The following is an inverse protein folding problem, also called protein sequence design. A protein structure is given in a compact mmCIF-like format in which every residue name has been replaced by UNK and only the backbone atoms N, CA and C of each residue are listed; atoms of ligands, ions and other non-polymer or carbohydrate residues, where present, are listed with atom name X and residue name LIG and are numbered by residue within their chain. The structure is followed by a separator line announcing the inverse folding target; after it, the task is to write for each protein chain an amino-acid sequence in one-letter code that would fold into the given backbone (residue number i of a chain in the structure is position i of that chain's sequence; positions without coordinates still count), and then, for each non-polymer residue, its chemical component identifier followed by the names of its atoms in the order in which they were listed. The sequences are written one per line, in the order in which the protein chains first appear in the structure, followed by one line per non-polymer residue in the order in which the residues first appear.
data_IF_243865356069
#
_entry.id   IF_243865356069
#
_cell.length_a   1.000
_cell.length_b   1.000
_cell.length_c   1.000
_cell.angle_alpha   90.00
_cell.angle_beta   90.00
_cell.angle_gamma   90.00
#
_symmetry.space_group_name_H-M   'P 1'
#
loop_
_entity.id
_entity.type
_entity.pdbx_description
1 polymer ?
#
# COMPACT_ATOMS: atom_id res chain seq x y z
N UNK A 1 3.27 3.09 4.46
CA UNK A 1 2.69 4.47 5.90
C UNK A 1 1.87 3.96 6.66
N UNK A 2 1.39 4.66 7.96
CA UNK A 2 0.28 4.30 8.71
C UNK A 2 -0.23 5.55 7.95
N UNK A 3 -1.41 6.00 7.46
CA UNK A 3 -2.28 6.64 7.21
C UNK A 3 -3.56 6.79 7.19
N UNK A 4 -4.38 7.96 7.97
CA UNK A 4 -5.43 8.05 8.31
C UNK A 4 -6.86 7.94 6.85
N UNK A 5 -7.76 7.14 6.99
CA UNK A 5 -8.72 6.77 6.23
C UNK A 5 -8.93 8.52 4.96
N UNK A 6 -9.44 9.14 5.58
CA UNK A 6 -9.55 10.51 4.88
C UNK A 6 -11.03 10.15 4.58
N UNK A 7 -11.36 11.68 4.21
CA UNK A 7 -12.72 11.82 3.10
C UNK A 7 -12.55 11.23 1.79
N UNK A 8 -13.40 10.71 1.34
CA UNK A 8 -12.88 10.15 -0.66
C UNK A 8 -13.65 11.21 -0.84
N UNK A 9 -12.40 11.99 -2.01
CA UNK A 9 -12.60 13.17 -2.66
C UNK A 9 -12.84 12.71 -4.49
N UNK A 10 -11.84 12.20 -4.80
CA UNK A 10 -12.21 12.23 -6.51
C UNK A 10 -11.83 10.37 -6.70
N UNK A 11 -11.67 9.61 -7.80
CA UNK A 11 -11.15 8.73 -8.38
C UNK A 11 -10.87 8.69 -9.76
N UNK A 12 -9.43 8.89 -10.35
CA UNK A 12 -8.86 9.16 -11.80
C UNK A 12 -8.68 7.97 -12.11
N UNK A 13 -9.54 7.14 -13.26
CA UNK A 13 -8.72 5.85 -13.72
C UNK A 13 -7.46 6.14 -15.20
N UNK A 14 -7.32 7.40 -15.61
CA UNK A 14 -6.08 7.54 -16.60
C UNK A 14 -5.56 9.02 -15.76
N UNK A 15 -4.62 9.09 -15.76
CA UNK A 15 -3.96 10.48 -15.74
C UNK A 15 -2.47 10.30 -15.36
N UNK A 16 -1.57 11.10 -16.08
CA UNK A 16 -0.18 11.10 -15.66
C UNK A 16 0.18 11.60 -14.52
N UNK A 17 0.96 11.51 -13.55
CA UNK A 17 1.19 11.55 -12.47
C UNK A 17 2.05 13.01 -12.16
N UNK A 18 2.59 12.97 -13.10
CA UNK A 18 3.20 14.50 -12.75
C UNK A 18 2.13 15.67 -13.22
N UNK A 19 1.30 15.74 -14.13
CA UNK A 19 0.13 16.69 -14.36
C UNK A 19 -0.85 16.35 -12.93
N UNK A 20 -1.03 15.21 -12.49
CA UNK A 20 -1.79 15.53 -11.48
C UNK A 20 -0.88 15.86 -9.75
N UNK A 21 -0.01 15.47 -9.94
CA UNK A 21 0.85 16.52 -8.83
C UNK A 21 0.97 18.03 -9.25
N UNK A 22 1.23 18.49 -10.55
CA UNK A 22 0.83 20.03 -10.63
C UNK A 22 -0.55 20.64 -9.99
N UNK A 23 -1.97 19.55 -10.70
CA UNK A 23 -2.93 19.84 -10.56
C UNK A 23 -3.40 20.33 -8.78
N UNK A 24 -3.38 19.31 -8.08
CA UNK A 24 -2.90 18.94 -6.91
C UNK A 24 -2.27 20.27 -5.91
N UNK A 25 -1.22 20.67 -6.11
CA UNK A 25 -0.46 22.19 -6.53
C UNK A 25 -1.10 23.18 -6.27
N UNK A 26 -1.41 23.56 -7.58
CA UNK A 26 -2.21 24.26 -8.07
C UNK A 26 -3.94 24.60 -7.02
N UNK A 27 -4.25 23.71 -6.68
CA UNK A 27 -5.59 23.58 -6.74
C UNK A 27 -5.58 24.01 -4.66
N UNK A 28 -4.17 23.59 -4.16
CA UNK A 28 -3.69 23.84 -2.83
C UNK A 28 -4.46 22.54 -2.27
N UNK A 29 -4.25 21.49 -2.58
CA UNK A 29 -4.97 20.10 -2.15
C UNK A 29 -4.39 19.94 -1.29
N UNK A 30 -5.49 19.56 0.08
CA UNK A 30 -4.66 18.76 1.63
C UNK A 30 -5.71 17.51 1.69
N UNK A 31 -4.60 16.38 1.93
CA UNK A 31 -5.06 14.74 1.53
C UNK A 31 -4.11 14.36 1.40
N UNK A 32 -4.81 12.63 0.88
CA UNK A 32 -3.98 11.70 0.56
C UNK A 32 -3.94 11.57 -0.76
N UNK A 33 -2.86 11.25 -2.00
CA UNK A 33 -3.08 11.10 -3.21
C UNK A 33 -2.52 9.52 -3.32
N UNK A 34 -3.42 8.62 -4.26
CA UNK A 34 -2.51 7.22 -4.00
C UNK A 34 -2.76 7.01 -5.81
N UNK A 35 -1.67 6.64 -6.06
CA UNK A 35 -1.37 6.57 -7.40
C UNK A 35 -0.67 5.48 -7.77
N UNK A 36 -1.92 5.09 -8.50
CA UNK A 36 -1.12 3.38 -9.05
C UNK A 36 -0.16 2.85 -10.30
N UNK A 37 0.42 3.04 -10.30
CA UNK A 37 1.76 2.35 -11.48
C UNK A 37 2.35 0.91 -11.56
N UNK A 38 1.53 0.68 -12.86
CA UNK A 38 0.87 -0.87 -12.73
C UNK A 38 1.15 -1.80 -11.33
N UNK A 39 2.51 -2.01 -11.35
CA UNK A 39 2.94 -3.03 -10.18
C UNK A 39 3.17 -2.34 -8.97
N UNK A 40 3.67 -1.25 -8.78
CA UNK A 40 4.13 -0.03 -8.18
C UNK A 40 3.02 0.60 -7.34
N UNK A 41 2.68 1.44 -6.17
CA UNK A 41 1.58 2.31 -5.98
C UNK A 41 2.77 3.61 -5.43
N UNK A 42 1.95 4.61 -5.68
CA UNK A 42 2.92 5.74 -5.30
C UNK A 42 1.75 6.52 -4.18
N UNK A 43 2.29 6.98 -3.14
CA UNK A 43 1.55 7.10 -1.83
C UNK A 43 2.00 9.00 -1.57
N UNK A 44 1.14 9.79 -1.73
CA UNK A 44 1.80 11.03 -1.16
C UNK A 44 0.94 11.50 -0.26
N UNK A 45 1.20 12.28 0.32
CA UNK A 45 0.30 13.37 1.59
C UNK A 45 1.02 14.50 1.16
N UNK A 46 -0.33 15.62 1.07
CA UNK A 46 -0.21 16.82 0.58
C UNK A 46 -0.86 17.79 1.41
N UNK A 47 -0.39 18.77 1.90
CA UNK A 47 -0.78 19.81 2.65
C UNK A 47 -0.69 21.46 2.39
N UNK A 48 -1.91 22.05 2.09
CA UNK A 48 -2.43 22.61 0.81
C UNK A 48 -1.22 23.06 -0.59
N UNK A 49 -1.38 21.88 -0.98
CA UNK A 49 -0.11 21.02 -2.51
C UNK A 49 0.70 21.16 -2.74
N UNK A 50 1.64 21.04 -1.23
CA UNK A 50 2.79 20.76 -1.20
C UNK A 50 2.71 19.32 -0.57
N UNK A 51 3.74 18.58 -1.09
CA UNK A 51 3.92 16.99 -0.78
C UNK A 51 4.58 17.01 0.67
N UNK A 52 4.29 16.12 1.86
CA UNK A 52 4.77 16.51 3.28
C UNK A 52 5.54 15.07 3.27
N UNK A 53 4.73 14.03 2.89
CA UNK A 53 5.13 12.61 2.58
C UNK A 53 4.99 12.09 1.36
N UNK A 54 5.86 10.98 1.31
CA UNK A 54 5.77 10.07 0.08
C UNK A 54 6.40 8.65 0.07
N UNK A 55 5.61 7.99 -0.71
CA UNK A 55 6.47 6.33 -0.85
C UNK A 55 6.03 5.79 -1.83
N UNK A 56 7.18 5.51 -2.52
CA UNK A 56 6.52 4.40 -3.69
C UNK A 56 7.23 2.97 -4.01
N UNK A 57 6.99 1.98 -3.98
CA UNK A 57 7.27 1.02 -4.07
C UNK A 57 8.67 0.16 -2.86
N UNK A 58 8.28 0.85 -1.80
CA UNK A 58 9.59 0.94 -0.53
C UNK A 58 10.45 1.89 -0.61
N UNK A 59 10.36 2.83 -1.66
CA UNK A 59 11.39 4.07 -1.38
C UNK A 59 10.64 4.87 -0.81
N UNK A 60 11.09 5.84 0.18
CA UNK A 60 10.33 7.30 1.01
C UNK A 60 10.84 8.00 1.05
N UNK A 61 9.95 9.74 1.25
CA UNK A 61 10.42 10.56 1.24
C UNK A 61 10.79 11.59 -0.09
N UNK A 62 12.14 12.23 -0.33
CA UNK A 62 12.00 12.53 -1.53
C UNK A 62 12.75 11.98 -2.45
N UNK A 63 13.15 11.04 -2.13
CA UNK A 63 13.55 9.95 -3.17
C UNK A 63 12.58 9.18 -3.93
N UNK A 64 11.89 8.75 -3.46
CA UNK A 64 10.25 8.48 -4.13
C UNK A 64 9.75 9.09 -4.72
N UNK A 65 9.99 10.40 -4.28
CA UNK A 65 9.00 11.59 -4.82
C UNK A 65 9.58 11.92 -6.27
N UNK A 66 11.26 12.08 -5.99
CA UNK A 66 11.64 12.15 -7.58
C UNK A 66 11.96 11.02 -8.37
N UNK A 67 11.64 9.46 -7.92
CA UNK A 67 12.04 8.04 -8.91
C UNK A 67 10.17 8.53 -9.34
N UNK A 68 8.96 8.57 -8.77
CA UNK A 68 7.98 8.95 -8.99
C UNK A 68 8.16 10.28 -10.51
N UNK A 69 8.20 11.14 -10.73
CA UNK A 69 8.06 12.22 -10.98
C UNK A 69 9.59 11.88 -12.68
N UNK A 70 10.12 10.92 -12.04
CA UNK A 70 10.85 10.26 -13.46
C UNK A 70 10.28 9.31 -14.10
N UNK A 71 9.74 8.54 -13.62
CA UNK A 71 8.59 7.23 -14.34
C UNK A 71 7.37 8.06 -14.56
N UNK A 72 7.02 9.37 -14.75
CA UNK A 72 6.18 10.26 -14.63
C UNK A 72 4.90 10.17 -16.17
N UNK A 73 5.38 9.68 -16.89
CA UNK A 73 4.63 9.71 -18.25
C UNK A 73 4.36 8.53 -18.37
N UNK A 74 3.82 7.73 -17.82
CA UNK A 74 2.94 6.14 -17.92
C UNK A 74 1.48 6.43 -17.40
N UNK A 75 0.46 6.26 -18.27
CA UNK A 75 -1.18 6.28 -17.62
C UNK A 75 -1.28 5.64 -16.38
N UNK A 76 -1.79 6.43 -15.21
CA UNK A 76 -1.88 5.44 -13.83
C UNK A 76 -3.19 5.96 -13.38
N UNK A 77 -3.59 5.51 -12.68
CA UNK A 77 -5.30 5.32 -11.69
C UNK A 77 -4.79 6.44 -10.70
N UNK A 78 -5.32 7.18 -10.25
CA UNK A 78 -5.37 7.97 -9.05
C UNK A 78 -6.47 8.21 -7.87
N UNK A 79 -6.24 7.86 -6.82
CA UNK A 79 -7.44 8.01 -5.93
C UNK A 79 -6.82 8.91 -4.71
N UNK A 80 -8.08 10.60 -4.61
CA UNK A 80 -8.03 11.43 -3.68
C UNK A 80 -8.85 11.09 -2.32
N UNK A 81 -8.32 11.48 -1.17
CA UNK A 81 -8.76 12.00 -0.09
C UNK A 81 -8.60 12.96 0.88
N UNK A 82 -9.62 13.50 0.77
CA UNK A 82 -9.52 14.92 1.73
C UNK A 82 -8.64 14.45 2.92
N UNK A 83 -7.81 15.37 3.72
CA UNK A 83 -7.96 15.04 5.13
C UNK A 83 -7.91 16.48 6.28
N UNK A 84 -7.86 16.20 7.64
CA UNK A 84 -8.22 17.56 8.39
C UNK A 84 -6.80 17.84 8.35
N UNK A 85 -6.59 18.68 8.83
CA UNK A 85 -5.39 19.39 9.34
C UNK A 85 -4.81 18.59 11.03
N UNK A 86 -6.07 18.24 11.48
CA UNK A 86 -5.47 16.78 12.77
C UNK A 86 -4.96 15.76 12.03
N UNK A 87 -5.62 15.21 11.08
CA UNK A 87 -5.30 13.98 10.50
C UNK A 87 -4.10 14.07 9.84
N UNK A 88 -3.41 15.18 8.97
CA UNK A 88 -2.33 15.75 8.10
C UNK A 88 -1.09 15.75 9.57
N UNK A 89 -1.48 16.09 10.35
CA UNK A 89 -0.11 16.62 11.80
C UNK A 89 -0.13 14.85 12.20
N UNK A 90 -1.04 14.54 12.40
CA UNK A 90 -0.78 12.34 12.85
C UNK A 90 -0.73 12.14 11.86
N UNK A 91 -0.21 12.14 10.23
CA UNK A 91 0.39 11.37 9.57
C UNK A 91 1.63 11.75 9.66
N UNK A 92 2.14 12.96 9.97
CA UNK A 92 3.49 13.90 9.93
C UNK A 92 3.95 12.48 11.73
N UNK A 93 3.45 13.03 12.31
CA UNK A 93 3.91 12.51 13.86
C UNK A 93 4.88 10.60 13.48
N UNK A 94 3.76 10.16 12.81
CA UNK A 94 3.47 8.64 12.74
C UNK A 94 4.18 8.04 11.39
N UNK A 95 4.50 8.88 10.97
CA UNK A 95 5.40 8.65 9.12
C UNK A 95 6.82 9.51 8.76
N UNK A 96 7.31 10.38 9.91
CA UNK A 96 8.73 10.89 10.15
C UNK A 96 9.76 10.30 8.91
N UNK A 97 10.01 8.62 8.80
CA UNK A 97 11.05 7.86 7.82
C UNK A 97 10.75 8.48 6.53
N UNK A 98 9.28 9.28 6.16
CA UNK A 98 8.44 9.28 4.61
C UNK A 98 8.32 10.60 4.48
N UNK A 99 8.79 11.53 5.45
CA UNK A 99 8.79 12.66 5.37
C UNK A 99 9.94 13.57 4.34
N UNK A 100 9.40 14.67 3.30
CA UNK A 100 9.95 14.95 1.89
C UNK A 100 10.33 15.89 2.73
N UNK A 101 11.86 16.69 2.20
CA UNK A 101 12.75 17.44 2.61
C UNK A 101 12.36 18.98 1.98
N UNK A 102 11.34 19.63 3.18
CA UNK A 102 10.71 21.19 2.29
C UNK A 102 11.75 22.12 1.69
N UNK A 103 11.35 22.35 0.85
CA UNK A 103 12.22 23.54 -0.15
C UNK A 103 12.35 24.54 0.28
N UNK A 104 11.69 25.20 1.24
CA UNK A 104 11.75 26.29 1.80
C UNK A 104 11.80 26.47 3.41
N UNK A 105 13.40 26.96 3.87
CA UNK A 105 13.99 27.56 4.48
C UNK A 105 13.66 26.79 5.83
N UNK A 106 14.39 25.89 6.78
CA UNK A 106 14.83 26.85 8.09
C UNK A 106 16.22 25.86 8.38
N UNK A 107 17.18 26.35 8.93
CA UNK A 107 18.45 25.09 9.17
C UNK A 107 17.91 24.82 10.53
N UNK A 108 18.36 23.09 10.72
CA UNK A 108 18.36 23.25 12.62
C UNK A 108 19.58 21.73 12.20
N UNK A 109 21.22 22.03 12.35
CA UNK A 109 21.81 21.27 12.71
C UNK A 109 21.71 20.61 13.52
N UNK A 110 22.17 19.83 14.52
CA UNK A 110 21.73 18.72 15.48
C UNK A 110 22.95 19.30 16.39
N UNK A 111 22.58 19.44 17.39
CA UNK A 111 23.80 20.28 18.33
C UNK A 111 24.90 20.04 18.61
N UNK A 112 25.84 20.74 18.40
CA UNK A 112 27.28 20.82 18.74
C UNK A 112 27.23 20.75 20.20
N UNK A 113 27.80 19.80 21.62
CA UNK A 113 28.26 19.69 22.27
C UNK A 113 29.18 18.47 22.42
N UNK A 114 31.00 18.49 22.41
CA UNK A 114 31.77 19.75 22.95
C UNK A 114 33.12 19.12 23.09
N UNK A 115 33.94 20.19 22.86
CA UNK A 115 35.52 20.06 23.29
C UNK A 115 36.63 18.91 22.54
N UNK A 116 37.19 19.64 21.67
CA UNK A 116 38.61 19.43 21.36
C UNK A 116 38.96 20.19 22.45
N UNK A 117 39.83 18.79 22.68
CA UNK A 117 41.34 19.19 23.12
C UNK A 117 42.61 18.14 22.87
N UNK A 118 43.18 18.54 22.19
CA UNK A 118 44.19 18.81 21.17
C UNK A 118 45.56 18.18 22.02
N UNK A 119 46.44 17.14 21.22
CA UNK A 119 47.89 17.01 20.98
C UNK A 119 47.59 15.33 21.74
N UNK A 120 48.57 14.36 20.94
CA UNK A 120 49.62 14.46 20.14
C UNK A 120 50.31 13.26 19.47
N UNK A 121 50.98 13.22 18.12
CA UNK A 121 51.29 12.44 17.43
C UNK A 121 52.62 12.08 18.35
N UNK A 122 53.08 10.46 17.50
CA UNK A 122 54.26 9.79 17.58
C UNK A 122 54.30 8.60 16.89
N UNK A 123 55.27 8.42 16.60
CA UNK A 123 55.97 7.10 15.81
C UNK A 123 55.98 5.72 16.47
N UNK A 124 55.43 4.27 15.43
CA UNK A 124 56.64 3.56 15.22
C UNK A 124 56.24 2.11 15.91
N UNK A 125 56.83 0.74 15.71
CA UNK A 125 55.90 -0.57 14.89
C UNK A 125 56.62 -1.77 15.63
N UNK A 126 55.91 -2.76 15.50
CA UNK A 126 56.57 -4.00 15.99
C UNK A 126 55.29 -4.70 16.37
N UNK A 127 55.12 -6.05 15.09
CA UNK A 127 55.83 -7.27 14.45
C UNK A 127 55.33 -8.32 15.47
N UNK A 128 54.71 -9.46 14.94
CA UNK A 128 54.14 -10.85 14.90
C UNK A 128 53.24 -11.55 16.01
N UNK A 129 52.86 -12.25 16.01
CA UNK A 129 52.74 -13.51 15.42
C UNK A 129 51.41 -14.31 14.69
N UNK A 130 51.35 -15.11 13.60
CA UNK A 130 50.09 -16.17 13.46
C UNK A 130 50.79 -17.31 13.94
N UNK A 131 50.15 -18.63 14.51
CA UNK A 131 49.32 -19.53 13.86
C UNK A 131 47.89 -20.02 14.43
N UNK A 132 47.24 -20.71 13.96
CA UNK A 132 47.17 -22.00 13.19
C UNK A 132 45.49 -22.29 13.06
N UNK A 133 44.91 -22.80 10.98
CA UNK A 133 44.01 -23.60 11.72
C UNK A 133 44.37 -25.07 11.80
N UNK A 134 43.21 -26.16 11.67
CA UNK A 134 42.65 -26.67 10.39
C UNK A 134 41.19 -26.82 10.74
N UNK A 135 40.28 -27.30 9.71
CA UNK A 135 39.27 -28.09 9.02
C UNK A 135 38.17 -28.34 9.67
N UNK A 136 36.78 -28.04 9.03
CA UNK A 136 36.43 -29.53 8.04
C UNK A 136 35.17 -28.82 7.30
N UNK A 137 35.54 -28.75 5.94
CA UNK A 137 34.25 -28.72 4.95
C UNK A 137 33.51 -30.46 4.86
N UNK A 138 32.09 -30.26 4.59
CA UNK A 138 31.77 -30.56 3.66
C UNK A 138 30.34 -29.91 3.18
N UNK A 139 30.15 -29.23 2.47
CA UNK A 139 28.62 -29.45 1.24
C UNK A 139 28.52 -30.76 0.57
N UNK A 140 27.06 -31.16 0.36
CA UNK A 140 26.30 -30.22 -0.12
C UNK A 140 24.62 -30.56 0.04
N UNK A 141 23.52 -30.07 -0.74
CA UNK A 141 22.58 -30.71 -1.84
C UNK A 141 21.60 -30.26 -1.94
N UNK A 142 21.47 -29.86 -3.23
CA UNK A 142 20.58 -28.87 -4.15
C UNK A 142 19.61 -30.30 -4.04
N UNK A 143 18.14 -30.02 -3.49
CA UNK A 143 17.00 -30.56 -3.63
C UNK A 143 15.92 -29.70 -4.25
N UNK A 144 16.00 -29.79 -5.53
CA UNK A 144 15.04 -29.39 -6.09
C UNK A 144 13.85 -30.44 -5.95
N UNK A 145 13.12 -29.60 -5.68
CA UNK A 145 11.61 -30.87 -4.90
C UNK A 145 10.31 -30.20 -5.85
N UNK A 146 10.39 -30.60 -7.64
CA UNK A 146 9.92 -30.51 -8.55
C UNK A 146 7.98 -31.13 -8.21
N UNK A 147 7.46 -30.13 -8.70
CA UNK A 147 5.56 -30.51 -8.32
C UNK A 147 5.18 -31.36 -9.49
N UNK A 148 4.95 -32.42 -8.66
CA UNK A 148 4.32 -33.48 -10.17
C UNK A 148 3.19 -33.12 -11.02
N UNK A 149 3.07 -32.86 -12.01
CA UNK A 149 2.45 -32.90 -13.31
C UNK A 149 1.52 -34.31 -13.16
N UNK A 150 0.34 -34.30 -13.22
CA UNK A 150 -0.49 -35.51 -13.80
C UNK A 150 -0.39 -35.29 -15.07
N UNK A 151 -0.06 -36.58 -16.30
CA UNK A 151 -1.01 -36.19 -17.14
C UNK A 151 -1.42 -37.60 -17.42
N UNK A 152 -2.47 -36.96 -17.85
CA UNK A 152 -3.09 -37.98 -18.86
C UNK A 152 -4.19 -37.30 -20.47
N UNK A 153 -3.42 -37.58 -21.05
CA UNK A 153 -3.01 -37.79 -23.18
C UNK A 153 -4.70 -37.16 -23.54
N UNK A 154 -4.28 -36.85 -24.74
CA UNK A 154 -5.40 -36.31 -25.81
C UNK A 154 -6.24 -37.26 -26.38
N UNK A 155 -7.46 -36.79 -26.53
CA UNK A 155 -8.64 -37.47 -27.18
C UNK A 155 -9.75 -37.05 -28.05
N UNK A 156 -9.47 -36.96 -29.70
CA UNK A 156 -10.39 -36.37 -30.58
C UNK A 156 -11.68 -36.12 -30.50
N UNK A 157 -12.58 -35.34 -30.58
CA UNK A 157 -13.62 -35.18 -31.74
C UNK A 157 -14.89 -36.28 -31.17
N UNK A 158 -16.26 -35.67 -31.20
CA UNK A 158 -17.41 -35.94 -32.12
C UNK A 158 -17.95 -36.57 -31.29
N UNK A 159 -19.17 -36.05 -30.76
CA UNK A 159 -20.56 -36.46 -30.70
C UNK A 159 -21.55 -35.33 -29.77
N UNK A 160 -22.52 -35.42 -30.68
CA UNK A 160 -23.40 -33.78 -31.24
C UNK A 160 -23.94 -33.43 -29.47
N UNK A 161 -23.96 -32.16 -29.38
CA UNK A 161 -24.61 -31.50 -28.21
C UNK A 161 -26.16 -31.49 -28.01
N UNK A 162 -26.52 -32.49 -27.56
CA UNK A 162 -27.76 -32.36 -27.10
C UNK A 162 -27.80 -31.58 -25.92
N UNK A 163 -29.19 -30.88 -25.14
CA UNK A 163 -29.15 -29.41 -25.03
C UNK A 163 -28.67 -29.04 -23.88
N UNK A 164 -27.61 -28.42 -23.15
CA UNK A 164 -26.92 -27.46 -22.09
C UNK A 164 -28.48 -26.43 -21.20
N UNK A 165 -29.40 -26.30 -22.06
CA UNK A 165 -30.54 -25.90 -22.02
C UNK A 165 -31.01 -26.35 -20.31
N UNK A 166 -31.10 -27.33 -19.97
CA UNK A 166 -31.13 -28.03 -18.62
C UNK A 166 -30.90 -27.32 -17.37
N UNK A 167 -29.37 -27.53 -17.26
CA UNK A 167 -28.23 -26.47 -16.31
C UNK A 167 -28.54 -25.16 -16.62
N UNK A 168 -28.59 -24.48 -17.55
CA UNK A 168 -28.98 -23.25 -17.98
C UNK A 168 -30.51 -22.50 -17.19
N UNK A 169 -31.42 -23.59 -17.68
CA UNK A 169 -33.26 -23.48 -16.80
C UNK A 169 -33.15 -23.57 -15.63
N UNK A 170 -32.37 -24.70 -15.07
CA UNK A 170 -32.08 -24.37 -13.33
C UNK A 170 -31.21 -23.10 -13.07
N UNK A 171 -30.41 -23.09 -13.31
CA UNK A 171 -30.04 -21.57 -12.81
C UNK A 171 -30.61 -20.62 -12.73
N UNK A 172 -31.17 -20.15 -14.04
CA UNK A 172 -32.31 -19.43 -14.46
C UNK A 172 -33.55 -19.47 -12.80
N UNK A 173 -33.94 -20.66 -13.07
CA UNK A 173 -34.64 -21.22 -11.94
C UNK A 173 -34.31 -20.49 -10.78
N UNK A 174 -32.64 -20.78 -10.32
CA UNK A 174 -32.60 -20.25 -8.49
C UNK A 174 -32.47 -18.79 -8.70
N UNK A 175 -32.15 -18.04 -10.05
CA UNK A 175 -31.36 -16.96 -9.87
C UNK A 175 -33.71 -15.73 -9.79
N UNK A 176 -34.21 -16.68 -10.17
CA UNK A 176 -35.27 -16.46 -10.14
C UNK A 176 -35.84 -16.62 -8.89
N UNK A 177 -35.45 -17.61 -7.69
CA UNK A 177 -36.10 -17.67 -6.43
C UNK A 177 -35.24 -17.25 -5.59
N UNK A 178 -34.68 -16.17 -5.72
CA UNK A 178 -34.04 -15.57 -4.63
C UNK A 178 -34.81 -14.08 -4.07
N UNK A 179 -35.64 -14.83 -2.95
CA UNK A 179 -36.40 -13.94 -2.13
C UNK A 179 -35.38 -12.73 -1.55
N UNK A 180 -35.07 -11.46 -2.08
CA UNK A 180 -34.84 -10.03 -1.90
C UNK A 180 -35.42 -9.53 -0.68
N UNK A 181 -36.49 -9.90 -0.53
CA UNK A 181 -37.33 -9.64 1.11
C UNK A 181 -36.49 -10.59 2.09
N UNK A 182 -36.25 -11.54 2.03
CA UNK A 182 -35.54 -12.51 2.78
C UNK A 182 -33.75 -12.24 2.99
N UNK A 183 -33.42 -11.82 2.13
CA UNK A 183 -31.95 -11.50 1.98
C UNK A 183 -32.08 -10.09 2.79
N UNK A 184 -32.78 -9.30 2.48
CA UNK A 184 -32.50 -7.90 3.35
C UNK A 184 -32.89 -7.68 4.46
N UNK A 185 -33.67 -8.96 5.11
CA UNK A 185 -34.52 -9.17 6.20
C UNK A 185 -33.14 -9.96 7.40
N UNK A 186 -32.29 -11.01 6.37
CA UNK A 186 -30.94 -11.79 7.17
C UNK A 186 -29.76 -10.70 7.34
N UNK A 187 -29.72 -10.06 6.03
CA UNK A 187 -28.60 -9.05 6.19
C UNK A 187 -29.34 -7.99 7.39
N UNK A 188 -30.58 -7.34 7.58
CA UNK A 188 -30.39 -6.62 8.47
C UNK A 188 -30.53 -7.16 10.02
N UNK A 189 -30.56 -8.82 10.50
CA UNK A 189 -30.18 -9.18 11.26
C UNK A 189 -29.07 -9.44 11.59
N UNK A 190 -28.39 -9.61 10.83
CA UNK A 190 -27.16 -9.78 10.77
C UNK A 190 -26.41 -8.47 11.09
N UNK A 191 -26.60 -7.05 10.56
CA UNK A 191 -25.77 -5.68 11.04
C UNK A 191 -26.43 -5.77 12.91
N UNK A 192 -27.66 -6.05 12.93
CA UNK A 192 -28.37 -5.58 14.59
C UNK A 192 -27.19 -6.24 15.41
N UNK A 193 -26.81 -7.91 15.12
CA UNK A 193 -25.90 -8.89 16.03
C UNK A 193 -24.74 -8.36 15.84
N UNK A 194 -24.33 -7.51 15.00
CA UNK A 194 -22.48 -6.93 14.71
C UNK A 194 -22.71 -5.61 16.06
N UNK A 195 -24.13 -4.89 16.21
CA UNK A 195 -23.53 -3.51 16.77
C UNK A 195 -23.93 -4.07 17.98
N UNK A 196 -24.86 -5.26 18.42
CA UNK A 196 -24.79 -6.16 19.73
C UNK A 196 -23.97 -6.42 20.52
N UNK A 197 -22.58 -7.00 19.61
CA UNK A 197 -21.60 -7.32 19.58
C UNK A 197 -20.51 -6.46 20.35
N UNK A 198 -20.51 -5.11 19.30
CA UNK A 198 -19.71 -4.75 19.68
C UNK A 198 -20.15 -3.33 20.63
N UNK A 199 -21.25 -3.59 21.43
CA UNK A 199 -21.90 -2.67 22.54
C UNK A 199 -22.47 -1.16 22.06
N UNK A 200 -23.28 -1.36 20.76
CA UNK A 200 -23.43 -0.28 20.40
C UNK A 200 -24.93 -0.73 20.11
N UNK A 201 -25.96 -1.58 20.88
CA UNK A 201 -27.22 -1.81 21.05
C UNK A 201 -28.16 -0.41 20.91
N UNK A 202 -27.79 0.58 21.42
CA UNK A 202 -28.25 1.94 21.57
C UNK A 202 -28.70 2.27 20.29
N UNK A 203 -28.03 2.42 19.62
CA UNK A 203 -27.81 3.00 17.75
C UNK A 203 -28.76 2.11 17.23
N UNK A 204 -29.44 0.61 17.38
CA UNK A 204 -30.55 0.30 16.80
C UNK A 204 -32.15 0.62 16.89
N UNK A 205 -32.50 1.38 15.82
CA UNK A 205 -33.92 1.65 15.74
C UNK A 205 -34.53 1.06 15.66
N UNK A 206 -35.50 0.29 16.24
CA UNK A 206 -36.60 -0.76 16.51
C UNK A 206 -38.17 0.33 15.34
N UNK A 207 -37.79 0.85 14.95
CA UNK A 207 -38.92 1.58 13.72
C UNK A 207 -39.08 0.77 13.18
N UNK A 208 -39.99 -0.42 12.41
CA UNK A 208 -40.59 -1.08 11.94
C UNK A 208 -41.60 -0.44 11.92
N UNK A 209 -41.97 0.04 11.21
CA UNK A 209 -43.52 0.89 10.79
C UNK A 209 -43.53 0.14 9.39
#
# INVERSE_FOLDING_TARGET
MQLPRGRFHRLLKSTKSRALIEEMGSERFTGICTIVLGSKSLILVLNEGQVVLAEYGGLKGQHALDMALEDGDSEAAAELNTLTPEQIQLALEFNKPFAVADSGKDLETPPSKGRSVRMKSQMGPGRVDMPSMPKRRPEPLVERRGIPTPGLKPVKEAKDPQPESDEISMLMQDMESLDIDQLVSDFRVNCKDILRKIHLDHLIQDKDT
#
